data_IF_628063618790
#
_entry.id   IF_628063618790
#
_cell.length_a   1.000
_cell.length_b   1.000
_cell.length_c   1.000
_cell.angle_alpha   90.00
_cell.angle_beta   90.00
_cell.angle_gamma   90.00
#
_symmetry.space_group_name_H-M   'P 1'
#
loop_
_entity.id
_entity.type
_entity.pdbx_description
1 polymer ?
#
# COMPACT_ATOMS: atom_id res chain seq x y z
N UNK A 1 -1.33 9.90 -21.12
CA UNK A 1 -2.38 9.88 -21.10
C UNK A 1 -1.95 8.61 -19.43
N UNK A 2 -1.56 9.15 -18.42
CA UNK A 2 -1.60 8.58 -17.08
C UNK A 2 -1.96 9.19 -16.12
N UNK A 3 -3.36 8.94 -15.95
CA UNK A 3 -4.30 9.44 -14.77
C UNK A 3 -3.34 8.93 -13.54
N UNK A 4 -2.95 9.79 -12.75
CA UNK A 4 -2.65 9.50 -11.34
C UNK A 4 -2.86 9.57 -10.34
N UNK A 5 -3.12 8.06 -9.71
CA UNK A 5 -2.34 8.55 -8.16
C UNK A 5 -1.29 8.51 -8.01
N UNK A 6 -0.48 9.37 -7.47
CA UNK A 6 0.80 9.27 -7.35
C UNK A 6 1.78 7.99 -6.53
N UNK A 7 2.00 7.03 -7.48
CA UNK A 7 3.64 6.29 -7.54
C UNK A 7 2.96 5.56 -8.41
N UNK A 8 4.19 5.72 -9.55
CA UNK A 8 4.39 4.82 -10.95
C UNK A 8 5.07 3.72 -10.97
N UNK A 9 4.28 2.79 -10.56
CA UNK A 9 5.40 1.11 -11.12
C UNK A 9 4.16 0.65 -11.69
N UNK A 10 3.73 0.79 -13.53
CA UNK A 10 3.60 -0.72 -14.20
C UNK A 10 5.00 -1.49 -13.58
N UNK A 11 4.95 -2.48 -12.77
CA UNK A 11 4.97 -3.45 -12.25
C UNK A 11 4.39 -4.56 -12.13
N UNK A 12 4.14 -5.42 -12.57
CA UNK A 12 3.67 -7.08 -11.58
C UNK A 12 4.11 -7.09 -10.48
N UNK A 13 3.93 -6.25 -10.04
CA UNK A 13 4.41 -5.99 -8.19
C UNK A 13 3.53 -5.53 -7.63
N UNK A 14 3.24 -6.33 -6.23
CA UNK A 14 2.64 -5.89 -4.88
C UNK A 14 2.32 -4.32 -5.09
N UNK A 15 1.40 -3.68 -4.78
CA UNK A 15 1.75 -2.13 -4.74
C UNK A 15 2.39 -1.92 -2.94
N UNK A 16 3.38 -1.03 -3.33
CA UNK A 16 4.15 -0.98 -1.94
C UNK A 16 3.36 0.88 -1.56
N UNK A 17 3.70 0.99 -0.33
CA UNK A 17 3.03 2.34 -0.03
C UNK A 17 4.05 2.46 1.16
N UNK A 18 4.05 3.85 1.82
CA UNK A 18 5.10 4.23 2.61
C UNK A 18 4.22 5.33 3.69
N UNK A 19 4.43 4.48 5.17
CA UNK A 19 3.59 5.16 6.22
C UNK A 19 4.74 5.37 7.31
N UNK A 20 4.57 6.94 7.50
CA UNK A 20 5.33 7.45 8.73
C UNK A 20 7.06 7.09 7.87
N UNK A 21 7.25 7.25 6.61
CA UNK A 21 8.39 7.34 6.57
C UNK A 21 8.89 6.37 6.41
N UNK A 22 8.12 5.14 6.85
CA UNK A 22 8.56 3.80 6.61
C UNK A 22 7.95 3.12 5.54
N UNK A 23 9.17 2.53 4.35
CA UNK A 23 8.27 2.08 3.46
C UNK A 23 7.75 0.38 3.66
N UNK A 24 6.66 0.27 2.45
CA UNK A 24 6.03 -0.91 2.99
C UNK A 24 5.07 -1.81 2.04
N UNK A 25 4.40 -2.37 2.46
CA UNK A 25 2.98 -3.27 0.69
C UNK A 25 1.86 -3.12 1.66
N UNK A 26 1.20 -2.60 0.48
CA UNK A 26 -0.20 -2.70 0.19
C UNK A 26 -0.75 -4.34 0.86
N UNK A 27 -1.48 -5.09 1.98
CA UNK A 27 -1.85 -6.39 1.90
C UNK A 27 -2.97 -6.10 3.15
N UNK A 28 -3.91 -7.50 3.03
CA UNK A 28 -5.01 -7.09 3.99
C UNK A 28 -4.21 -7.33 5.09
N UNK A 29 -4.72 -6.81 6.48
CA UNK A 29 -4.90 -6.69 7.94
C UNK A 29 -4.33 -8.36 7.62
N UNK A 30 -5.42 -8.87 8.17
CA UNK A 30 -5.16 -10.38 8.01
C UNK A 30 -3.84 -10.90 7.80
N UNK A 31 -3.24 -10.52 6.38
CA UNK A 31 -1.81 -10.53 5.93
C UNK A 31 -0.71 -10.33 6.55
N UNK A 32 -1.01 -8.90 7.24
CA UNK A 32 0.11 -7.93 7.44
C UNK A 32 0.52 -8.82 9.00
N UNK A 33 1.98 -9.32 9.06
CA UNK A 33 2.39 -9.62 10.63
C UNK A 33 2.77 -8.16 11.12
N UNK A 34 2.87 -7.41 10.70
CA UNK A 34 3.49 -6.10 11.53
C UNK A 34 2.20 -4.89 11.64
N UNK A 35 2.78 -3.67 11.50
CA UNK A 35 2.13 -2.74 11.48
C UNK A 35 1.12 -2.18 10.69
N UNK A 36 -0.12 -2.22 10.19
CA UNK A 36 -0.82 -2.25 9.37
C UNK A 36 -1.49 -0.67 9.34
N UNK A 37 -1.48 0.34 8.47
CA UNK A 37 -1.64 1.75 8.83
C UNK A 37 -2.66 1.90 7.17
N UNK A 38 -4.10 2.11 7.78
CA UNK A 38 -4.70 2.70 7.27
C UNK A 38 -4.86 3.97 6.12
N UNK A 39 -5.48 4.25 5.18
CA UNK A 39 -5.73 5.21 4.10
C UNK A 39 -4.41 5.45 3.51
N UNK A 40 -3.11 4.68 3.38
CA UNK A 40 -2.06 4.79 2.27
C UNK A 40 -1.88 3.47 1.13
N UNK A 41 -3.18 3.07 1.52
CA UNK A 41 -3.50 2.12 -0.35
C UNK A 41 -4.83 2.36 -1.16
N UNK A 42 -4.97 2.51 -2.05
CA UNK A 42 -5.94 2.87 -3.06
C UNK A 42 -6.43 1.28 -2.96
N UNK A 43 -8.15 0.92 -2.34
CA UNK A 43 -8.68 0.02 -2.63
C UNK A 43 -9.99 0.14 -1.31
N UNK A 44 -10.01 -1.65 -0.97
CA UNK A 44 -11.33 -2.00 -0.33
C UNK A 44 -10.60 -1.54 1.21
N UNK A 45 -11.25 -1.27 2.54
CA UNK A 45 -11.02 -0.94 3.77
C UNK A 45 -10.16 -1.57 4.46
N UNK A 46 -10.15 -2.55 3.92
CA UNK A 46 -9.20 -3.84 4.49
C UNK A 46 -7.33 -4.51 3.94
N UNK A 47 -7.45 -3.48 2.93
CA UNK A 47 -6.28 -3.46 2.27
C UNK A 47 -5.53 -1.99 3.07
N UNK A 48 -4.48 -2.55 3.95
CA UNK A 48 -4.06 -1.69 4.68
C UNK A 48 -2.26 -1.48 4.46
N UNK A 49 -1.56 -0.58 4.70
CA UNK A 49 0.10 -0.54 4.27
C UNK A 49 0.71 -1.29 5.84
N UNK A 50 1.21 -2.29 4.90
CA UNK A 50 1.83 -3.16 6.29
C UNK A 50 3.37 -2.80 5.78
N UNK A 51 3.80 -2.22 7.29
CA UNK A 51 5.10 -1.73 7.77
C UNK A 51 5.84 -3.10 8.88
#
# INVERSE_FOLDING_TARGET
NVLGCDDGSISITLPTCTANGVLGVCMSTTNCKGHSVAGHCAGPKDIQCCI
#
